data_IF_626419829336
#
_entry.id   IF_626419829336
#
_cell.length_a   1.000
_cell.length_b   1.000
_cell.length_c   1.000
_cell.angle_alpha   90.00
_cell.angle_beta   90.00
_cell.angle_gamma   90.00
#
_symmetry.space_group_name_H-M   'P 1'
#
loop_
_entity.id
_entity.type
_entity.pdbx_description
1 polymer ?
#
# COMPACT_ATOMS: atom_id res chain seq x y z
N UNK A 1 9.78 -5.85 -6.20
CA UNK A 1 8.71 -6.87 -6.57
C UNK A 1 8.23 -6.78 -7.83
N UNK A 2 7.62 -5.48 -8.12
CA UNK A 2 6.69 -5.17 -9.35
C UNK A 2 7.22 -5.64 -10.68
N UNK A 3 8.39 -5.29 -11.12
CA UNK A 3 9.14 -5.57 -11.65
C UNK A 3 9.95 -6.81 -12.33
N UNK A 4 9.87 -7.39 -11.09
CA UNK A 4 10.27 -8.95 -10.80
C UNK A 4 9.39 -10.07 -11.45
N UNK A 5 7.91 -9.81 -10.94
CA UNK A 5 6.40 -10.61 -11.24
C UNK A 5 6.12 -9.98 -12.40
N UNK A 6 5.89 -8.97 -13.13
CA UNK A 6 5.32 -8.35 -14.23
C UNK A 6 6.03 -7.97 -15.26
N UNK A 7 7.70 -7.65 -15.18
CA UNK A 7 8.38 -7.38 -16.37
C UNK A 7 9.56 -9.02 -16.39
N UNK A 8 9.58 -9.14 -15.79
CA UNK A 8 11.44 -10.59 -15.76
C UNK A 8 10.72 -11.48 -15.12
N UNK A 9 9.13 -11.80 -15.30
CA UNK A 9 8.45 -12.97 -14.63
C UNK A 9 8.94 -14.33 -13.90
N UNK A 10 10.08 -13.47 -12.26
CA UNK A 10 10.21 -14.12 -11.87
C UNK A 10 9.38 -14.61 -10.57
N UNK A 11 9.17 -15.60 -10.08
CA UNK A 11 8.25 -16.20 -9.19
C UNK A 11 8.34 -15.68 -7.54
N UNK A 12 7.92 -14.61 -7.53
CA UNK A 12 7.89 -14.01 -6.24
C UNK A 12 7.34 -14.35 -4.96
N UNK A 13 6.52 -15.93 -5.53
CA UNK A 13 6.21 -16.32 -4.17
C UNK A 13 7.32 -17.46 -3.76
N UNK A 14 8.29 -17.48 -4.71
CA UNK A 14 9.70 -18.19 -3.91
C UNK A 14 10.49 -17.24 -2.87
N UNK A 15 10.78 -18.14 -1.96
CA UNK A 15 11.56 -17.18 -0.69
C UNK A 15 12.95 -17.12 -1.24
N UNK A 16 13.98 -17.56 -1.50
CA UNK A 16 15.34 -17.58 -2.73
C UNK A 16 14.93 -16.49 -3.82
N UNK A 17 14.18 -16.21 -4.33
CA UNK A 17 13.63 -14.95 -4.88
C UNK A 17 13.55 -13.55 -4.08
N UNK A 18 12.65 -13.61 -3.08
CA UNK A 18 12.70 -12.69 -2.84
C UNK A 18 14.00 -12.21 -1.65
N UNK A 19 14.50 -13.27 -1.01
CA UNK A 19 15.79 -12.76 -0.39
C UNK A 19 16.80 -12.31 -1.34
N UNK A 20 17.17 -13.17 -2.71
CA UNK A 20 17.94 -12.06 -3.62
C UNK A 20 17.78 -10.73 -3.76
N UNK A 21 16.62 -10.72 -3.90
CA UNK A 21 16.12 -9.24 -3.69
C UNK A 21 16.61 -7.94 -2.68
N UNK A 22 16.27 -8.52 -1.32
CA UNK A 22 16.40 -8.05 -0.19
C UNK A 22 17.77 -7.84 -0.21
N UNK A 23 18.58 -8.92 -0.54
CA UNK A 23 20.40 -8.79 -0.79
C UNK A 23 20.78 -7.61 -1.75
N UNK A 24 20.28 -7.05 -2.49
CA UNK A 24 20.33 -6.95 -3.72
C UNK A 24 19.97 -5.16 -3.19
N UNK A 25 19.33 -5.52 -2.30
CA UNK A 25 19.02 -3.50 -1.64
C UNK A 25 19.32 -3.21 -0.45
N UNK A 26 20.37 -4.42 -0.30
CA UNK A 26 21.22 -4.10 0.90
C UNK A 26 20.16 -4.36 2.37
N UNK A 27 18.95 -5.04 2.92
CA UNK A 27 17.98 -5.29 3.51
C UNK A 27 18.96 -6.47 4.29
N UNK A 28 18.73 -6.38 5.43
CA UNK A 28 19.21 -7.89 6.28
C UNK A 28 18.23 -8.87 6.17
N UNK A 29 18.35 -10.01 5.55
CA UNK A 29 17.55 -11.10 5.05
C UNK A 29 17.35 -11.96 6.51
N UNK A 30 18.33 -11.99 7.44
CA UNK A 30 18.20 -12.80 8.98
C UNK A 30 17.33 -12.21 9.36
N UNK A 31 17.25 -10.44 9.56
CA UNK A 31 16.37 -9.69 10.34
C UNK A 31 14.65 -9.69 9.92
N UNK A 32 14.58 -9.51 8.35
CA UNK A 32 13.49 -9.85 7.67
C UNK A 32 12.72 -11.49 8.35
N UNK A 33 13.65 -12.72 7.86
CA UNK A 33 12.72 -13.75 8.95
C UNK A 33 12.94 -13.88 9.75
N UNK A 34 13.25 -13.11 11.12
CA UNK A 34 13.64 -13.24 12.07
C UNK A 34 11.80 -12.32 12.72
N UNK A 35 11.19 -11.71 11.67
CA UNK A 35 10.23 -10.40 11.74
C UNK A 35 9.07 -11.62 11.14
N UNK A 36 9.33 -12.52 10.69
CA UNK A 36 8.03 -13.27 9.49
C UNK A 36 8.28 -14.76 10.76
N UNK A 37 9.34 -15.20 11.63
CA UNK A 37 9.11 -16.13 11.96
C UNK A 37 8.73 -16.22 13.04
N UNK A 38 8.62 -14.58 14.03
CA UNK A 38 8.08 -14.57 15.87
C UNK A 38 6.34 -14.49 14.95
N UNK A 39 5.94 -14.11 13.83
CA UNK A 39 5.16 -13.93 14.06
C UNK A 39 3.52 -12.72 13.86
N UNK A 40 4.88 -11.70 14.06
CA UNK A 40 4.51 -10.38 13.93
C UNK A 40 3.72 -9.58 12.55
N UNK A 41 4.91 -10.34 11.23
CA UNK A 41 4.58 -10.31 10.11
C UNK A 41 3.30 -10.54 9.87
N UNK A 42 2.83 -11.19 10.33
CA UNK A 42 1.67 -12.56 9.67
C UNK A 42 0.24 -11.92 10.64
N UNK A 43 0.69 -11.25 11.64
CA UNK A 43 -0.97 -10.81 12.68
C UNK A 43 -0.38 -9.27 12.16
N UNK A 44 0.44 -8.70 11.72
CA UNK A 44 0.02 -7.19 10.41
C UNK A 44 -0.68 -7.45 9.89
N UNK A 45 -0.06 -8.55 8.71
CA UNK A 45 -1.02 -8.93 7.40
C UNK A 45 -2.64 -8.97 8.05
N UNK A 46 -2.75 -9.94 8.87
CA UNK A 46 -4.52 -10.28 9.48
C UNK A 46 -5.04 -8.97 9.47
N UNK A 47 -4.55 -7.82 10.38
CA UNK A 47 -4.82 -6.73 10.88
C UNK A 47 -5.21 -5.90 9.26
N UNK A 48 -4.04 -5.85 8.81
CA UNK A 48 -4.39 -5.22 7.44
C UNK A 48 -5.55 -5.75 6.65
N UNK A 49 -5.77 -7.34 6.40
CA UNK A 49 -6.69 -7.78 5.88
C UNK A 49 -8.05 -7.51 6.27
N UNK A 50 -8.28 -7.19 7.53
CA UNK A 50 -9.57 -6.66 8.31
C UNK A 50 -9.85 -5.30 7.96
N UNK A 51 -8.48 -4.19 8.69
CA UNK A 51 -8.83 -3.19 8.01
C UNK A 51 -9.09 -3.05 6.60
N UNK A 52 -8.87 -3.83 5.56
CA UNK A 52 -9.24 -3.61 4.13
C UNK A 52 -10.80 -4.16 4.01
N UNK A 53 -11.59 -5.30 4.75
CA UNK A 53 -12.68 -5.28 4.54
C UNK A 53 -13.39 -3.73 5.35
N UNK A 54 -13.70 -3.73 6.54
CA UNK A 54 -13.63 -2.77 7.16
C UNK A 54 -14.18 -1.31 6.46
N UNK A 55 -12.94 -1.05 5.63
CA UNK A 55 -13.14 0.11 4.41
C UNK A 55 -13.71 -0.22 3.33
N UNK A 56 -14.04 -1.30 3.17
CA UNK A 56 -14.91 -1.91 1.44
C UNK A 56 -13.84 -1.15 0.52
N UNK A 57 -13.24 -2.01 0.91
CA UNK A 57 -12.03 -1.15 -0.36
C UNK A 57 -12.40 -3.17 -1.19
N UNK A 58 -12.42 -2.26 -2.61
CA UNK A 58 -13.19 -3.29 -3.41
C UNK A 58 -12.29 -3.72 -4.34
N UNK A 59 -10.72 -2.90 -4.37
CA UNK A 59 -9.96 -3.59 -5.15
C UNK A 59 -8.94 -2.30 -5.30
N UNK A 60 -7.58 -2.96 -6.42
CA UNK A 60 -6.01 -2.31 -6.01
C UNK A 60 -6.34 -1.67 -7.81
N UNK A 61 -5.42 -0.12 -7.57
CA UNK A 61 -5.47 0.54 -6.17
C UNK A 61 -6.28 1.12 -5.94
N UNK A 62 -6.02 1.82 -4.20
CA UNK A 62 -7.09 2.60 -4.06
C UNK A 62 -6.59 3.38 -3.10
N UNK A 63 -7.04 4.89 -3.09
CA UNK A 63 -6.45 5.90 -2.12
C UNK A 63 -7.83 6.02 -1.24
N UNK A 64 -7.32 5.86 -0.51
CA UNK A 64 -8.58 6.84 0.42
C UNK A 64 -7.75 7.89 1.35
N UNK A 65 -8.25 9.18 0.89
CA UNK A 65 -8.24 10.38 2.07
C UNK A 65 -9.55 10.93 2.66
N UNK A 66 -9.29 11.50 3.39
CA UNK A 66 -10.30 12.69 4.51
C UNK A 66 -10.90 11.90 5.57
N UNK A 67 -10.03 10.73 6.40
CA UNK A 67 -10.65 9.90 7.26
C UNK A 67 -11.85 8.89 6.65
N UNK A 68 -11.84 8.57 5.15
CA UNK A 68 -12.53 7.59 4.81
C UNK A 68 -13.91 8.79 4.09
N UNK A 69 -13.89 10.33 3.46
CA UNK A 69 -14.91 10.97 2.54
C UNK A 69 -14.42 10.53 1.38
N UNK A 70 -12.80 10.53 0.75
CA UNK A 70 -12.42 10.68 -0.69
C UNK A 70 -12.06 9.48 -0.61
N UNK A 71 -12.54 8.82 -1.83
CA UNK A 71 -12.34 7.62 -2.44
C UNK A 71 -11.61 7.58 -3.79
N UNK A 72 -10.21 7.48 -4.13
CA UNK A 72 -10.11 7.32 -5.36
C UNK A 72 -9.82 5.71 -5.68
N UNK A 73 -10.27 5.14 -6.71
CA UNK A 73 -10.54 3.52 -7.19
C UNK A 73 -10.29 3.69 -8.56
N UNK A 74 -8.67 2.54 -8.71
CA UNK A 74 -8.63 2.06 -9.73
C UNK A 74 -7.23 2.74 -10.54
N UNK A 75 -7.28 2.76 -11.77
CA UNK A 75 -5.75 3.57 -12.36
C UNK A 75 -5.85 4.72 -12.30
N UNK A 76 -6.32 5.84 -11.23
CA UNK A 76 -7.07 7.12 -11.60
C UNK A 76 -5.19 8.37 -11.49
N UNK A 77 -5.46 8.89 -13.05
CA UNK A 77 -4.50 9.71 -13.34
C UNK A 77 -3.67 10.84 -12.03
N UNK A 78 -2.57 10.86 -12.30
CA UNK A 78 -1.74 11.92 -11.44
C UNK A 78 -2.30 13.01 -10.99
N UNK A 79 -2.83 13.93 -11.65
CA UNK A 79 -3.36 14.49 -11.80
C UNK A 79 -4.93 14.88 -11.05
N UNK A 80 -5.44 13.86 -11.25
CA UNK A 80 -7.05 13.64 -10.16
C UNK A 80 -6.50 13.49 -8.70
N UNK A 81 -5.44 12.64 -8.65
CA UNK A 81 -4.61 12.20 -7.50
C UNK A 81 -3.86 14.08 -6.49
N UNK A 82 -3.14 14.34 -7.49
CA UNK A 82 -2.45 15.22 -6.83
C UNK A 82 -3.60 16.63 -6.22
N UNK A 83 -4.79 16.67 -7.44
CA UNK A 83 -5.28 17.96 -7.02
C UNK A 83 -6.11 17.48 -5.59
N UNK A 84 -6.66 16.38 -5.37
CA UNK A 84 -7.36 15.55 -3.73
C UNK A 84 -6.58 15.84 -2.92
N UNK A 85 -5.32 15.66 -3.15
CA UNK A 85 -4.48 16.10 -1.98
C UNK A 85 -4.36 17.37 -1.41
N UNK A 86 -3.86 18.35 -2.76
CA UNK A 86 -4.24 19.92 -2.76
C UNK A 86 -5.09 20.54 -2.02
N UNK A 87 -6.07 20.33 -2.33
CA UNK A 87 -7.34 20.37 -1.90
C UNK A 87 -7.37 19.87 -0.23
N UNK A 88 -7.20 19.03 0.21
CA UNK A 88 -6.86 18.44 1.47
C UNK A 88 -5.91 19.61 2.32
N UNK A 89 -4.80 19.44 1.95
CA UNK A 89 -3.53 20.37 2.24
C UNK A 89 -3.75 22.22 2.24
N UNK A 90 -4.43 22.81 1.83
CA UNK A 90 -5.07 24.23 1.66
C UNK A 90 -6.30 24.74 2.21
N UNK A 91 -7.43 23.58 2.87
CA UNK A 91 -8.61 23.69 3.43
C UNK A 91 -8.24 24.51 4.86
N UNK A 92 -9.30 25.51 3.56
CA UNK A 92 -9.05 26.44 5.70
C UNK A 92 -10.42 25.74 6.10
N UNK A 93 -10.39 25.77 7.89
CA UNK A 93 -11.22 24.48 8.65
C UNK A 93 -12.42 25.01 8.81
N UNK A 94 -13.26 26.52 8.41
CA UNK A 94 -14.04 26.75 8.16
C UNK A 94 -14.52 26.92 7.10
N UNK A 95 -14.59 25.94 6.23
CA UNK A 95 -15.16 26.28 4.30
C UNK A 95 -15.89 24.64 4.48
N UNK A 96 -17.36 24.69 4.15
CA UNK A 96 -17.97 23.42 4.38
C UNK A 96 -17.39 22.44 3.22
N UNK A 97 -17.46 21.16 3.59
CA UNK A 97 -16.93 20.14 2.59
C UNK A 97 -18.02 19.97 0.95
N UNK A 98 -18.61 20.84 0.95
CA UNK A 98 -19.91 20.86 -0.41
C UNK A 98 -19.55 22.48 -0.84
N UNK A 99 -18.92 23.44 -1.19
CA UNK A 99 -18.75 25.00 -1.40
C UNK A 99 -17.70 24.40 -2.64
#
# INVERSE_FOLDING_TARGET
MRLAFFSKLQNIADESVLHGHLEALGIPVDEVEAEISNGNAYAALSLDMDDHRNRMIEGSPTWIMNEGRQRLYGNVGYRAIAANIQELLEREVDLPDWC
#
